data_IF_967982894042
#
_entry.id   IF_967982894042
#
_cell.length_a   1.000
_cell.length_b   1.000
_cell.length_c   1.000
_cell.angle_alpha   90.00
_cell.angle_beta   90.00
_cell.angle_gamma   90.00
#
_symmetry.space_group_name_H-M   'P 1'
#
loop_
_entity.id
_entity.type
_entity.pdbx_description
1 polymer ?
#
# COMPACT_ATOMS: atom_id res chain seq x y z
N UNK A 1 1.08 -16.62 3.50
CA UNK A 1 2.72 -17.48 4.43
C UNK A 1 1.36 -18.98 4.71
N UNK A 2 2.13 -19.82 4.18
CA UNK A 2 1.66 -21.34 3.86
C UNK A 2 0.71 -21.92 2.36
N UNK A 3 0.77 -20.48 1.39
CA UNK A 3 0.42 -21.05 0.26
C UNK A 3 1.46 -21.90 -0.57
N UNK A 4 2.57 -22.55 -0.23
CA UNK A 4 3.42 -23.19 -0.95
C UNK A 4 4.38 -22.52 -1.89
N UNK A 5 4.42 -21.01 -1.74
CA UNK A 5 5.57 -20.25 -2.37
C UNK A 5 6.12 -19.31 -1.41
N UNK A 6 5.24 -18.55 -0.27
CA UNK A 6 6.68 -17.83 0.84
C UNK A 6 6.57 -18.71 1.85
N UNK A 7 7.98 -18.45 1.89
CA UNK A 7 8.34 -18.79 3.06
C UNK A 7 8.50 -18.02 4.18
N UNK A 8 8.00 -16.85 4.47
CA UNK A 8 8.48 -16.14 5.23
C UNK A 8 7.78 -14.25 5.31
N UNK A 9 8.23 -13.67 6.00
CA UNK A 9 7.60 -11.67 5.93
C UNK A 9 9.23 -11.55 6.21
N UNK A 10 9.62 -10.53 5.68
CA UNK A 10 10.53 -9.33 5.95
C UNK A 10 9.58 -8.30 6.21
N UNK A 11 9.87 -7.51 7.64
CA UNK A 11 9.21 -6.71 7.93
C UNK A 11 10.17 -5.58 7.34
N UNK A 12 9.50 -4.06 6.85
CA UNK A 12 10.49 -3.44 6.54
C UNK A 12 9.46 -2.07 7.25
N UNK A 13 8.82 -2.26 7.96
CA UNK A 13 7.93 -0.72 8.85
C UNK A 13 9.23 -0.14 10.00
N UNK A 14 8.23 0.51 10.58
CA UNK A 14 9.34 1.06 12.29
C UNK A 14 9.43 -0.18 12.81
N UNK A 15 10.63 -0.05 14.02
CA UNK A 15 10.80 -0.73 14.68
C UNK A 15 9.77 -0.90 16.04
N UNK A 16 9.15 -0.15 15.85
CA UNK A 16 7.74 0.20 17.09
C UNK A 16 6.90 -1.10 17.04
N UNK A 17 6.69 -1.23 15.88
CA UNK A 17 5.74 -2.72 15.64
C UNK A 17 6.19 -4.00 15.65
N UNK A 18 7.41 -3.84 16.14
CA UNK A 18 8.06 -5.25 15.76
C UNK A 18 7.77 -6.14 17.10
N UNK A 19 7.41 -7.60 16.98
CA UNK A 19 7.02 -8.22 17.73
C UNK A 19 7.56 -9.60 17.94
N UNK A 20 8.70 -9.54 19.46
CA UNK A 20 9.46 -10.93 19.33
C UNK A 20 8.48 -11.46 20.57
N UNK A 21 8.07 -12.81 20.30
CA UNK A 21 7.44 -12.87 22.06
C UNK A 21 8.58 -14.11 23.01
N UNK A 22 9.05 -13.78 24.11
CA UNK A 22 9.43 -14.58 25.24
C UNK A 22 8.83 -15.63 24.67
N UNK A 23 9.60 -16.80 24.75
CA UNK A 23 9.33 -18.43 25.26
C UNK A 23 8.55 -19.13 24.14
N UNK A 24 7.72 -20.38 24.42
CA UNK A 24 7.33 -21.36 23.48
C UNK A 24 6.01 -21.18 23.50
N UNK A 25 5.32 -20.11 24.17
CA UNK A 25 4.07 -19.73 24.48
C UNK A 25 3.63 -18.46 24.97
N UNK A 26 2.75 -17.85 24.53
CA UNK A 26 2.35 -16.65 24.41
C UNK A 26 0.73 -16.09 24.26
N UNK A 27 -0.14 -15.85 25.50
CA UNK A 27 -1.76 -15.86 25.25
C UNK A 27 -2.06 -14.91 24.51
N UNK A 28 -3.23 -15.60 23.80
CA UNK A 28 -3.74 -14.82 22.62
C UNK A 28 -4.51 -13.53 23.00
N UNK A 29 -4.45 -13.08 24.05
CA UNK A 29 -5.37 -11.98 25.17
C UNK A 29 -4.30 -11.09 25.52
N UNK A 30 -2.70 -11.54 25.62
CA UNK A 30 -2.04 -10.46 25.51
C UNK A 30 -0.74 -10.42 24.48
N UNK A 31 -1.10 -10.76 23.47
CA UNK A 31 -0.43 -11.11 22.51
C UNK A 31 0.22 -9.89 21.71
N UNK A 32 -0.66 -9.18 21.54
CA UNK A 32 -0.04 -7.49 21.19
C UNK A 32 0.33 -6.76 21.98
N UNK A 33 0.28 -6.65 23.47
CA UNK A 33 0.81 -5.89 24.54
C UNK A 33 2.33 -6.56 24.82
N UNK A 34 2.38 -7.73 25.21
CA UNK A 34 3.06 -9.35 25.45
C UNK A 34 4.17 -8.98 24.66
N UNK A 35 5.00 -7.89 24.22
CA UNK A 35 6.20 -8.15 22.71
C UNK A 35 7.32 -7.58 23.19
N UNK A 36 8.42 -7.87 23.09
CA UNK A 36 9.81 -7.48 22.48
C UNK A 36 9.47 -6.78 21.70
N UNK A 37 10.28 -5.08 21.66
CA UNK A 37 10.56 -4.86 20.36
C UNK A 37 11.61 -4.48 20.15
N UNK A 38 12.35 -4.73 18.78
CA UNK A 38 13.70 -4.67 18.27
C UNK A 38 13.59 -4.73 16.69
N UNK A 39 14.79 -4.18 16.55
CA UNK A 39 15.22 -3.49 15.23
C UNK A 39 15.00 -4.74 13.96
N UNK A 40 13.93 -4.10 12.99
CA UNK A 40 14.27 -4.89 11.78
C UNK A 40 15.74 -5.27 11.16
N UNK A 41 15.69 -6.21 10.19
CA UNK A 41 16.88 -6.62 9.25
C UNK A 41 17.31 -5.59 8.97
N UNK A 42 16.79 -4.71 8.18
CA UNK A 42 16.70 -3.33 7.47
C UNK A 42 18.00 -2.38 8.37
N UNK A 43 16.93 -1.54 9.30
CA UNK A 43 17.75 -1.07 10.53
C UNK A 43 18.62 -1.64 11.00
N UNK A 44 19.03 -2.57 11.32
CA UNK A 44 20.35 -3.85 11.80
C UNK A 44 21.34 -3.76 11.00
N UNK A 45 21.27 -3.92 9.45
CA UNK A 45 22.02 -3.60 8.04
C UNK A 45 22.52 -2.21 8.05
N UNK A 46 21.79 -0.69 8.47
CA UNK A 46 21.99 0.46 8.56
C UNK A 46 23.01 0.46 9.74
N UNK A 47 22.33 0.17 10.87
CA UNK A 47 23.64 0.68 12.35
C UNK A 47 24.66 -0.57 12.22
N UNK A 48 24.69 -1.29 11.38
CA UNK A 48 26.32 -1.93 11.08
C UNK A 48 26.95 -1.57 9.79
N UNK A 49 26.71 -0.80 9.33
CA UNK A 49 27.38 0.09 7.96
C UNK A 49 26.54 -0.16 6.99
N UNK A 50 25.92 -1.32 6.41
CA UNK A 50 25.88 -2.18 5.26
C UNK A 50 25.09 -1.50 4.47
N UNK A 51 24.46 0.02 4.75
CA UNK A 51 23.33 0.02 3.60
C UNK A 51 22.88 1.26 4.11
N UNK A 52 22.74 2.73 3.40
CA UNK A 52 21.95 3.99 3.06
C UNK A 52 21.07 3.75 4.43
N UNK A 53 20.15 4.86 4.90
CA UNK A 53 18.96 4.48 6.12
C UNK A 53 17.92 4.90 5.15
N UNK A 54 17.75 4.53 3.84
CA UNK A 54 16.79 4.56 3.07
C UNK A 54 16.85 3.25 1.86
N UNK A 55 15.24 2.65 1.90
CA UNK A 55 15.24 1.50 0.71
C UNK A 55 13.90 2.36 0.06
N UNK A 56 14.03 1.39 -1.39
CA UNK A 56 13.33 1.73 -2.50
C UNK A 56 12.50 0.35 -3.39
N UNK A 57 10.98 0.56 -3.63
CA UNK A 57 10.40 -0.29 -3.76
C UNK A 57 9.90 0.22 -5.49
N UNK A 58 9.88 -0.55 -6.32
CA UNK A 58 9.20 -0.75 -7.68
C UNK A 58 8.63 -1.89 -8.44
N UNK A 59 7.44 -2.02 -7.76
CA UNK A 59 6.58 -3.18 -8.31
C UNK A 59 6.53 -3.36 -9.76
N UNK A 60 6.14 -4.80 -10.25
CA UNK A 60 6.13 -4.83 -11.59
C UNK A 60 4.63 -4.78 -12.09
N UNK A 61 3.85 -4.58 -13.32
CA UNK A 61 2.74 -4.51 -12.88
C UNK A 61 1.90 -5.86 -13.32
N UNK A 62 2.71 -7.12 -12.92
CA UNK A 62 2.66 -8.39 -13.06
C UNK A 62 1.27 -8.85 -12.69
N UNK A 63 0.34 -9.51 -13.36
CA UNK A 63 -0.95 -10.05 -12.36
C UNK A 63 -0.54 -10.75 -11.54
N UNK A 64 -1.04 -10.94 -10.64
CA UNK A 64 -1.13 -12.76 -9.77
C UNK A 64 -1.95 -13.50 -10.67
N UNK A 65 -1.16 -14.49 -11.31
CA UNK A 65 -1.20 -15.96 -11.68
C UNK A 65 -0.58 -17.73 -11.37
N UNK A 66 -1.77 -18.22 -11.27
CA UNK A 66 -1.45 -19.38 -10.32
C UNK A 66 -0.52 -20.43 -10.79
N UNK A 67 0.28 -19.52 -11.73
CA UNK A 67 1.20 -21.04 -12.63
C UNK A 67 2.59 -20.78 -12.34
N UNK A 68 3.19 -19.47 -12.37
CA UNK A 68 4.69 -19.67 -12.56
C UNK A 68 5.33 -18.46 -12.44
N UNK A 69 6.34 -17.99 -11.48
CA UNK A 69 6.89 -16.92 -10.82
C UNK A 69 7.06 -16.37 -12.41
N UNK A 70 7.06 -15.19 -12.16
CA UNK A 70 7.28 -13.80 -12.98
C UNK A 70 8.11 -12.43 -12.64
N UNK A 71 8.61 -11.88 -12.89
CA UNK A 71 9.00 -10.72 -12.41
C UNK A 71 7.98 -9.88 -11.43
N UNK A 72 8.31 -9.79 -10.07
CA UNK A 72 8.16 -9.22 -9.39
C UNK A 72 7.93 -7.99 -9.27
N UNK A 73 9.52 -7.36 -9.15
CA UNK A 73 9.56 -6.04 -9.39
C UNK A 73 11.19 -5.37 -8.57
N UNK A 74 11.21 -4.49 -7.76
CA UNK A 74 12.69 -4.38 -7.26
C UNK A 74 12.53 -3.83 -6.05
N UNK A 75 13.18 -4.30 -5.01
CA UNK A 75 13.77 -3.74 -4.27
C UNK A 75 15.31 -3.33 -3.85
N UNK A 76 15.13 -1.93 -3.84
CA UNK A 76 16.25 -1.56 -3.91
C UNK A 76 17.41 -0.89 -2.28
N UNK A 77 18.42 -1.15 -1.69
CA UNK A 77 18.39 -1.12 -0.50
C UNK A 77 20.03 -0.08 -0.32
N UNK A 78 19.32 1.15 -0.15
CA UNK A 78 20.26 2.54 -0.70
C UNK A 78 20.39 3.03 -2.39
N UNK A 79 19.72 2.54 -3.26
CA UNK A 79 19.79 2.24 -4.36
C UNK A 79 18.49 2.31 -5.23
N UNK A 80 18.08 3.37 -5.94
CA UNK A 80 16.63 3.40 -7.27
C UNK A 80 16.75 2.39 -8.02
N UNK A 81 15.09 2.17 -7.95
CA UNK A 81 15.18 0.51 -9.33
C UNK A 81 15.74 0.93 -10.43
N UNK A 82 16.25 0.49 -11.73
CA UNK A 82 16.67 0.90 -12.59
C UNK A 82 15.11 0.44 -13.65
N UNK A 83 13.75 1.16 -12.91
CA UNK A 83 12.86 1.37 -13.90
C UNK A 83 12.33 2.57 -14.67
N UNK A 84 12.38 3.01 -15.90
CA UNK A 84 11.71 4.11 -16.33
C UNK A 84 10.86 5.06 -15.22
N UNK A 85 11.31 6.48 -14.49
CA UNK A 85 10.17 6.61 -13.59
C UNK A 85 10.74 8.33 -14.20
N UNK A 86 9.39 9.22 -13.81
CA UNK A 86 9.82 10.63 -13.71
C UNK A 86 11.10 11.17 -12.97
N UNK A 87 11.81 12.00 -13.00
CA UNK A 87 12.87 12.97 -12.47
C UNK A 87 11.65 13.80 -11.27
N UNK A 88 10.72 14.03 -11.23
CA UNK A 88 9.89 14.66 -10.18
C UNK A 88 9.53 13.69 -9.14
N UNK A 89 10.26 14.05 -8.20
CA UNK A 89 9.23 13.41 -6.62
C UNK A 89 9.04 14.00 -5.95
N UNK A 90 8.05 13.42 -6.02
CA UNK A 90 6.62 14.25 -4.67
C UNK A 90 7.61 13.93 -2.97
N UNK A 91 8.02 14.57 -2.22
CA UNK A 91 7.95 14.56 -0.87
C UNK A 91 7.43 14.48 0.21
N UNK A 92 7.01 13.91 0.99
CA UNK A 92 6.08 13.75 2.12
C UNK A 92 6.53 13.41 3.36
N UNK A 93 6.65 14.23 4.67
CA UNK A 93 7.08 13.44 5.71
C UNK A 93 6.35 12.27 6.38
N UNK A 94 7.06 11.46 6.82
CA UNK A 94 6.26 10.42 7.61
C UNK A 94 5.75 11.21 8.71
N UNK A 95 4.13 10.12 9.44
CA UNK A 95 3.61 10.84 10.32
C UNK A 95 3.63 10.21 11.53
N UNK A 96 3.28 10.41 12.54
CA UNK A 96 2.46 9.78 13.63
C UNK A 96 0.81 9.03 13.24
N UNK A 97 0.40 8.04 13.03
CA UNK A 97 -0.32 8.23 12.93
C UNK A 97 -1.94 8.42 13.90
N UNK A 98 -2.81 9.11 13.65
CA UNK A 98 -3.89 9.83 15.17
C UNK A 98 -5.02 8.73 15.77
N UNK A 99 -4.84 7.04 15.22
CA UNK A 99 -5.64 6.95 15.24
C UNK A 99 -5.03 5.35 15.55
N UNK A 100 -4.04 5.32 15.97
CA UNK A 100 -3.24 3.90 16.29
C UNK A 100 -3.04 4.31 17.96
N UNK A 101 -3.69 3.34 18.48
CA UNK A 101 -3.68 3.48 20.13
C UNK A 101 -2.35 2.78 20.66
N UNK A 102 -1.93 4.21 21.80
CA UNK A 102 -0.47 3.57 22.79
C UNK A 102 -0.37 2.40 22.66
N UNK A 103 -1.27 1.51 23.28
CA UNK A 103 -0.99 -0.25 23.19
C UNK A 103 -0.17 -1.15 22.44
N UNK A 104 -0.97 -0.33 20.82
CA UNK A 104 -0.24 -1.00 20.15
C UNK A 104 1.02 -0.50 19.76
N UNK A 105 2.03 0.50 20.13
CA UNK A 105 2.86 0.99 20.46
C UNK A 105 4.03 0.63 21.53
N UNK A 106 4.00 -0.27 22.45
CA UNK A 106 4.13 -0.29 24.04
C UNK A 106 4.38 1.16 24.72
N UNK A 107 2.96 1.75 24.83
CA UNK A 107 2.76 2.96 25.39
C UNK A 107 3.36 3.89 25.10
N UNK A 108 3.19 4.33 23.22
CA UNK A 108 4.68 5.55 23.09
C UNK A 108 4.05 6.24 21.75
N UNK A 109 3.66 7.20 21.84
CA UNK A 109 2.94 7.67 20.55
C UNK A 109 4.51 8.00 19.73
N UNK A 110 4.70 6.97 18.82
CA UNK A 110 5.86 7.46 17.91
C UNK A 110 5.22 6.95 16.38
N UNK A 111 6.06 6.87 15.79
CA UNK A 111 6.04 6.19 13.98
C UNK A 111 6.16 4.61 13.96
N UNK A 112 5.06 4.32 13.74
CA UNK A 112 4.68 3.07 13.01
C UNK A 112 4.64 2.51 12.12
N UNK A 113 4.39 3.29 11.03
CA UNK A 113 3.98 3.04 9.67
C UNK A 113 4.38 3.90 8.95
N UNK A 114 5.19 3.66 7.51
CA UNK A 114 5.34 4.46 6.73
C UNK A 114 3.90 5.47 6.37
N UNK A 115 3.50 6.24 7.60
CA UNK A 115 2.37 6.91 7.26
C UNK A 115 2.30 8.31 6.48
N UNK A 116 1.52 9.09 6.15
CA UNK A 116 1.48 10.16 5.81
C UNK A 116 -0.11 10.52 4.95
N UNK A 117 0.01 11.93 5.08
CA UNK A 117 -1.47 12.72 4.75
C UNK A 117 -1.23 12.83 3.31
N UNK A 118 -2.29 11.90 2.51
CA UNK A 118 -2.93 11.97 1.28
C UNK A 118 -4.11 13.23 1.24
N UNK A 119 -3.72 13.92 0.32
CA UNK A 119 -4.30 15.47 -0.37
C UNK A 119 -5.90 15.14 -0.50
N UNK A 120 -5.92 14.21 -1.22
CA UNK A 120 -7.36 13.74 -1.84
C UNK A 120 -7.02 12.74 -3.01
N UNK A 121 -7.82 12.71 -3.98
CA UNK A 121 -8.42 11.81 -4.91
C UNK A 121 -8.94 12.70 -6.18
N UNK A 122 -8.43 12.28 -7.42
CA UNK A 122 -8.95 12.38 -8.27
C UNK A 122 -9.84 11.47 -9.27
N UNK A 123 -10.79 11.29 -9.69
CA UNK A 123 -11.25 10.23 -10.33
C UNK A 123 -12.10 10.89 -11.38
N UNK A 124 -12.66 9.70 -12.60
CA UNK A 124 -13.51 9.99 -13.43
C UNK A 124 -13.56 9.11 -14.45
N UNK A 125 -14.39 9.17 -16.01
CA UNK A 125 -14.05 8.49 -17.09
C UNK A 125 -13.03 8.78 -18.21
N UNK A 126 -12.42 7.62 -18.76
CA UNK A 126 -11.63 7.51 -19.57
C UNK A 126 -11.16 8.99 -20.60
N UNK A 127 -12.38 9.47 -20.60
CA UNK A 127 -12.00 10.51 -21.88
C UNK A 127 -11.88 12.22 -21.56
N UNK A 128 -11.20 12.05 -19.90
CA UNK A 128 -10.65 12.77 -18.72
C UNK A 128 -11.52 14.48 -18.63
N UNK A 129 -12.92 13.97 -19.68
CA UNK A 129 -13.66 15.56 -19.53
C UNK A 129 -14.25 15.54 -17.94
N UNK A 130 -14.63 15.04 -17.21
CA UNK A 130 -14.86 14.57 -15.91
C UNK A 130 -14.58 14.38 -14.61
N UNK A 131 -13.14 14.59 -14.57
CA UNK A 131 -12.12 13.92 -13.91
C UNK A 131 -12.80 14.87 -12.53
N UNK A 132 -13.66 13.95 -11.09
CA UNK A 132 -13.57 14.96 -10.30
C UNK A 132 -12.35 14.86 -9.17
N UNK A 133 -12.77 15.96 -8.59
CA UNK A 133 -11.69 16.21 -7.17
C UNK A 133 -12.12 15.85 -6.13
N UNK A 134 -11.77 14.67 -4.91
CA UNK A 134 -12.17 14.67 -3.32
C UNK A 134 -10.86 15.28 -3.19
N UNK A 135 -10.88 16.34 -2.38
CA UNK A 135 -9.97 17.24 -1.77
C UNK A 135 -10.43 16.81 -0.38
N UNK A 136 -10.89 16.02 0.35
CA UNK A 136 -10.82 15.61 1.84
C UNK A 136 -9.84 14.71 1.79
N UNK A 137 -8.75 15.47 2.49
CA UNK A 137 -7.55 14.34 3.28
C UNK A 137 -7.71 13.50 4.44
N UNK A 138 -6.42 12.69 4.23
CA UNK A 138 -6.69 11.68 5.14
C UNK A 138 -5.09 10.80 5.49
N UNK A 139 -5.00 10.43 6.25
CA UNK A 139 -4.09 9.71 6.78
C UNK A 139 -4.03 8.47 5.85
N UNK A 140 -3.25 7.95 5.44
CA UNK A 140 -2.59 7.03 5.05
C UNK A 140 -1.62 6.15 5.01
N UNK A 141 -0.98 5.28 5.28
CA UNK A 141 0.76 4.33 4.81
C UNK A 141 0.50 3.13 3.63
N UNK A 142 1.81 3.30 3.25
CA UNK A 142 2.05 2.21 1.89
C UNK A 142 2.64 0.90 2.89
N UNK A 143 1.43 0.08 1.82
CA UNK A 143 2.32 -0.98 2.70
C UNK A 143 2.00 -2.39 1.02
N UNK A 144 3.05 -2.79 1.20
CA UNK A 144 4.03 -4.17 0.25
C UNK A 144 3.04 -5.42 0.69
N UNK A 145 2.19 -5.12 1.32
CA UNK A 145 2.00 -6.92 2.21
C UNK A 145 0.89 -6.95 1.98
N UNK A 146 0.22 -5.44 1.56
CA UNK A 146 -1.99 -5.94 0.94
C UNK A 146 -1.70 -5.43 -0.71
N UNK A 147 -2.75 -6.29 -1.11
CA UNK A 147 -2.90 -6.19 -2.00
C UNK A 147 -3.56 -4.78 -2.75
N UNK A 148 -5.20 -4.78 -2.02
CA UNK A 148 -6.08 -3.79 -2.21
C UNK A 148 -5.23 -2.59 -1.11
N UNK A 149 -6.17 -1.41 -2.09
CA UNK A 149 -5.84 -0.55 -1.12
C UNK A 149 -7.61 -0.18 -0.11
N UNK A 150 -7.34 0.30 1.23
CA UNK A 150 -8.18 0.69 1.74
C UNK A 150 -8.20 2.07 1.91
N UNK A 151 -9.22 2.36 1.30
CA UNK A 151 -9.40 4.31 1.53
C UNK A 151 -10.92 4.37 1.88
N UNK A 152 -11.25 5.52 2.50
CA UNK A 152 -12.42 6.37 3.07
C UNK A 152 -13.64 5.96 1.76
N UNK A 153 -14.18 5.41 2.15
CA UNK A 153 -15.73 5.36 1.37
C UNK A 153 -16.26 5.89 0.56
N UNK A 154 -16.24 7.23 1.14
CA UNK A 154 -16.32 8.75 0.35
C UNK A 154 -15.48 8.94 -0.99
N UNK A 155 -14.85 8.01 -1.01
CA UNK A 155 -14.00 7.99 -1.78
C UNK A 155 -14.20 7.00 -2.86
N UNK A 156 -14.11 5.45 -2.14
CA UNK A 156 -14.20 3.82 -2.92
C UNK A 156 -15.63 3.65 -3.52
N UNK A 157 -16.43 4.43 -2.64
CA UNK A 157 -18.07 4.26 -3.64
C UNK A 157 -17.99 4.57 -4.91
N UNK A 158 -17.82 6.11 -4.92
CA UNK A 158 -18.56 7.01 -6.51
C UNK A 158 -17.40 6.58 -7.06
N UNK A 159 -15.72 5.91 -7.08
CA UNK A 159 -15.18 5.28 -7.86
C UNK A 159 -15.15 3.60 -8.52
N UNK A 160 -15.48 3.09 -7.81
CA UNK A 160 -16.36 1.71 -7.85
C UNK A 160 -17.40 1.55 -8.65
N UNK A 161 -18.45 2.67 -8.21
CA UNK A 161 -19.99 2.78 -9.25
C UNK A 161 -19.09 3.35 -10.66
N UNK A 162 -17.87 4.14 -11.01
CA UNK A 162 -17.78 4.34 -12.36
C UNK A 162 -17.24 2.99 -13.44
N UNK A 163 -16.80 1.85 -12.45
CA UNK A 163 -16.29 0.89 -13.56
C UNK A 163 -17.71 0.54 -13.94
N UNK A 164 -16.82 0.00 -15.74
CA UNK A 164 -18.22 -0.31 -16.61
C UNK A 164 -18.23 -1.75 -17.55
N UNK A 165 -19.13 -2.26 -16.44
CA UNK A 165 -19.98 -2.31 -15.69
C UNK A 165 -19.60 -2.01 -14.39
N UNK A 166 -20.62 -1.46 -14.01
CA UNK A 166 -20.14 -1.18 -11.96
C UNK A 166 -19.79 -2.27 -11.69
N UNK A 167 -19.03 -1.65 -10.58
CA UNK A 167 -18.28 -2.93 -9.64
C UNK A 167 -19.47 -3.10 -8.46
N UNK A 168 -19.99 -4.31 -7.82
CA UNK A 168 -21.05 -4.35 -7.14
C UNK A 168 -20.79 -5.29 -5.47
N UNK A 169 -20.41 -4.42 -4.64
CA UNK A 169 -19.87 -5.07 -3.54
C UNK A 169 -20.53 -6.28 -2.79
N UNK A 170 -20.07 -7.26 -2.38
CA UNK A 170 -20.53 -8.72 -2.18
C UNK A 170 -19.47 -8.97 -0.35
N UNK A 171 -20.57 -9.19 -0.01
CA UNK A 171 -20.76 -8.89 1.78
C UNK A 171 -19.98 -10.48 1.65
N UNK A 172 -20.49 -11.38 1.19
CA UNK A 172 -19.23 -12.60 1.30
C UNK A 172 -17.52 -12.69 1.08
N UNK A 173 -17.25 -11.86 0.69
CA UNK A 173 -15.89 -11.70 -0.30
C UNK A 173 -15.59 -10.56 0.63
N UNK A 174 -16.42 -9.88 1.50
CA UNK A 174 -15.74 -8.16 1.63
C UNK A 174 -15.20 -7.17 0.62
N UNK A 175 -15.45 -7.10 -0.71
CA UNK A 175 -14.52 -6.67 -1.99
C UNK A 175 -16.20 -6.48 -2.73
N UNK A 176 -15.85 -5.28 -3.39
CA UNK A 176 -16.55 -4.62 -4.55
C UNK A 176 -16.20 -5.91 -6.05
N UNK A 177 -16.72 -6.48 -6.35
CA UNK A 177 -17.03 -7.44 -7.33
C UNK A 177 -17.22 -6.75 -8.68
N UNK A 178 -16.15 -7.08 -10.04
CA UNK A 178 -16.18 -6.76 -10.99
C UNK A 178 -16.10 -7.66 -12.18
N UNK A 179 -16.53 -7.42 -13.35
CA UNK A 179 -16.30 -8.54 -14.84
C UNK A 179 -14.68 -7.98 -14.94
N UNK A 180 -14.13 -9.13 -15.04
CA UNK A 180 -12.81 -9.09 -15.06
C UNK A 180 -12.29 -8.30 -16.43
N UNK A 181 -13.10 -7.76 -17.46
CA UNK A 181 -13.09 -7.39 -18.79
C UNK A 181 -13.94 -6.04 -18.10
N UNK A 182 -14.30 -5.66 -17.19
CA UNK A 182 -14.33 -4.50 -16.67
C UNK A 182 -13.58 -3.00 -17.92
N UNK A 183 -14.30 -1.77 -17.63
CA UNK A 183 -13.48 -0.97 -17.83
C UNK A 183 -13.29 -0.20 -16.78
N UNK A 184 -11.66 -0.22 -16.18
CA UNK A 184 -11.74 0.55 -14.55
C UNK A 184 -11.79 2.11 -15.22
N UNK A 185 -12.04 3.24 -14.05
CA UNK A 185 -12.12 4.46 -14.59
C UNK A 185 -10.83 4.63 -14.42
N UNK A 186 -10.56 6.66 -14.47
CA UNK A 186 -9.61 6.93 -14.08
C UNK A 186 -9.65 6.99 -12.66
N UNK A 187 -8.18 6.92 -11.94
CA UNK A 187 -8.50 6.77 -10.27
C UNK A 187 -6.92 7.25 -9.96
N UNK A 188 -6.80 8.78 -9.45
CA UNK A 188 -5.39 8.66 -8.74
C UNK A 188 -5.54 9.42 -7.55
N UNK A 189 -4.13 9.46 -7.00
CA UNK A 189 -3.79 10.16 -5.37
C UNK A 189 -3.33 11.39 -5.41
N UNK A 190 -3.85 12.47 -4.44
CA UNK A 190 -2.64 13.44 -4.49
C UNK A 190 -2.23 13.43 -3.51
N UNK A 191 -0.43 13.42 -3.81
CA UNK A 191 0.51 13.33 -2.30
C UNK A 191 1.52 14.43 -2.80
N UNK A 192 1.54 15.08 -1.64
CA UNK A 192 2.50 16.29 -2.15
C UNK A 192 2.14 16.88 -2.98
N UNK A 193 2.95 17.40 -4.00
CA UNK A 193 2.46 18.30 -5.44
C UNK A 193 2.38 17.43 -6.21
N UNK A 194 1.63 16.63 -6.27
CA UNK A 194 1.90 15.57 -7.36
C UNK A 194 0.41 14.67 -7.52
N UNK A 195 -0.56 14.50 -8.30
CA UNK A 195 -1.64 13.38 -8.35
C UNK A 195 -0.78 12.12 -8.84
N UNK A 196 -0.56 11.05 -8.82
CA UNK A 196 -0.45 9.78 -8.99
C UNK A 196 -1.26 8.71 -9.32
N UNK A 197 -1.86 8.73 -10.57
CA UNK A 197 -2.60 7.82 -11.41
C UNK A 197 -2.28 6.60 -11.17
N UNK A 198 -3.43 5.41 -11.20
CA UNK A 198 -3.29 3.84 -11.25
C UNK A 198 -2.89 3.66 -12.79
N UNK A 199 -2.61 2.26 -12.99
CA UNK A 199 -3.15 1.71 -14.32
C UNK A 199 -4.24 1.10 -13.86
N UNK A 200 -5.27 1.05 -15.33
CA UNK A 200 -6.40 0.43 -15.10
C UNK A 200 -6.29 -0.53 -15.08
N UNK A 201 -5.60 -1.38 -14.92
CA UNK A 201 -5.43 -2.94 -15.20
C UNK A 201 -4.57 -3.35 -13.48
N UNK A 202 -4.41 -2.28 -12.74
CA UNK A 202 -4.04 -2.57 -11.46
C UNK A 202 -5.04 -2.27 -10.66
N UNK A 203 -6.13 -1.69 -11.06
CA UNK A 203 -7.65 -1.61 -10.47
C UNK A 203 -8.14 -2.56 -10.49
N UNK A 204 -8.10 -3.63 -11.03
CA UNK A 204 -8.73 -4.75 -11.15
C UNK A 204 -7.60 -6.41 -10.72
N UNK A 205 -8.17 -6.47 -9.32
CA UNK A 205 -7.60 -8.07 -9.16
C UNK A 205 -8.27 -9.10 -9.33
N UNK A 206 -7.62 -10.25 -9.90
CA UNK A 206 -8.47 -11.28 -10.48
C UNK A 206 -7.91 -12.43 -9.82
N UNK A 207 -8.79 -13.26 -8.99
CA UNK A 207 -8.97 -14.29 -8.44
C UNK A 207 -8.08 -15.82 -8.53
N UNK A 208 -7.97 -15.36 -9.94
CA UNK A 208 -7.64 -16.58 -10.86
C UNK A 208 -8.66 -17.61 -10.82
N UNK A 209 -9.71 -17.40 -10.69
CA UNK A 209 -10.94 -18.63 -10.59
C UNK A 209 -12.22 -18.07 -11.64
N UNK A 210 -11.88 -17.03 -11.99
CA UNK A 210 -12.97 -16.40 -13.23
C UNK A 210 -13.72 -15.40 -12.05
N UNK A 211 -13.38 -15.00 -10.75
CA UNK A 211 -13.85 -14.09 -9.92
C UNK A 211 -12.79 -12.48 -9.99
N UNK A 212 -13.25 -11.39 -10.09
CA UNK A 212 -12.69 -10.37 -10.19
C UNK A 212 -13.01 -9.19 -9.25
N UNK A 213 -12.22 -8.49 -8.63
CA UNK A 213 -12.43 -7.73 -7.69
C UNK A 213 -11.89 -5.97 -8.45
N UNK A 214 -12.72 -4.95 -7.50
CA UNK A 214 -11.63 -3.75 -7.59
C UNK A 214 -10.57 -3.46 -6.35
N UNK A 215 -9.49 -3.16 -6.68
CA UNK A 215 -8.35 -3.25 -5.83
C UNK A 215 -8.40 -2.27 -4.52
N UNK A 216 -9.70 -1.58 -5.04
CA UNK A 216 -10.43 0.01 -3.48
C UNK A 216 -11.19 -0.84 -3.22
N UNK A 217 -11.27 -0.92 -2.01
CA UNK A 217 -11.90 -1.26 -0.80
C UNK A 217 -12.34 -0.28 0.48
N UNK A 218 -13.37 0.01 0.61
CA UNK A 218 -13.86 0.75 2.23
C UNK A 218 -13.45 0.62 3.23
N UNK A 219 -12.38 1.49 3.74
CA UNK A 219 -11.59 1.11 5.07
C UNK A 219 -12.44 0.97 6.12
N UNK A 220 -13.15 1.83 5.87
CA UNK A 220 -14.36 1.41 7.75
C UNK A 220 -15.44 -0.23 6.99
N UNK A 221 -15.27 -0.64 6.32
CA UNK A 221 -15.45 -2.23 6.20
C UNK A 221 -14.47 -3.27 6.85
N UNK A 222 -13.56 -2.89 6.71
CA UNK A 222 -12.54 -3.87 7.41
C UNK A 222 -12.13 -3.20 8.44
N UNK A 223 -12.36 -2.31 9.41
CA UNK A 223 -12.04 -1.56 11.08
C UNK A 223 -11.77 -2.91 11.56
N UNK A 224 -10.98 -2.65 12.63
CA UNK A 224 -10.60 -3.93 13.36
C UNK A 224 -10.23 -3.72 14.91
N UNK A 225 -11.20 -3.60 15.99
CA UNK A 225 -11.63 -3.07 17.42
C UNK A 225 -11.87 -1.58 16.60
N UNK A 226 -12.65 -1.22 16.41
CA UNK A 226 -13.29 -0.03 15.82
C UNK A 226 -11.94 0.59 15.28
N UNK A 227 -10.57 0.03 15.19
CA UNK A 227 -9.39 1.30 14.19
C UNK A 227 -9.94 1.22 12.68
N UNK A 228 -10.15 1.92 11.86
CA UNK A 228 -9.97 2.30 10.78
C UNK A 228 -8.89 3.00 10.34
N UNK A 229 -8.24 2.38 9.49
CA UNK A 229 -6.61 2.61 8.59
C UNK A 229 -6.91 2.38 7.09
N UNK A 230 -6.62 3.84 7.04
CA UNK A 230 -6.40 3.89 5.41
C UNK A 230 -5.08 3.10 5.16
N UNK A 231 -5.22 2.39 3.70
CA UNK A 231 -3.53 1.61 3.32
C UNK A 231 -3.69 2.09 1.58
N UNK A 232 -2.62 2.62 1.15
CA UNK A 232 -2.31 2.75 -0.20
C UNK A 232 -1.30 1.11 -0.10
N UNK A 233 -1.87 0.28 -1.10
CA UNK A 233 -1.52 -1.43 -0.94
C UNK A 233 -0.64 -1.38 -2.74
N UNK A 234 -0.75 -2.88 -2.86
CA UNK A 234 0.22 -3.01 -4.34
C UNK A 234 -0.53 -2.22 -5.18
N UNK A 235 -1.84 -2.36 -5.58
CA UNK A 235 -2.60 -1.86 -6.48
C UNK A 235 -1.57 -0.63 -6.33
N UNK A 236 -1.71 0.32 -5.89
CA UNK A 236 -1.09 1.84 -5.95
C UNK A 236 0.67 2.16 -6.39
N UNK A 237 1.39 0.84 -5.76
CA UNK A 237 2.61 0.64 -5.63
C UNK A 237 3.34 0.49 -6.91
N UNK A 238 2.48 -0.70 -7.44
CA UNK A 238 2.45 -1.22 -8.73
C UNK A 238 2.61 0.21 -9.68
N UNK A 239 2.63 1.43 -9.66
CA UNK A 239 2.23 2.64 -10.29
C UNK A 239 3.45 3.62 -10.20
N UNK A 240 4.28 3.56 -8.83
CA UNK A 240 4.93 4.57 -8.91
C UNK A 240 6.54 3.68 -7.98
N UNK A 241 7.56 4.61 -8.51
CA UNK A 241 9.02 4.55 -8.00
C UNK A 241 8.56 5.21 -6.17
N UNK A 242 8.53 3.95 -5.16
CA UNK A 242 8.85 4.48 -3.95
C UNK A 242 9.53 4.58 -2.82
N UNK A 243 10.02 5.70 -2.75
CA UNK A 243 11.49 5.50 -1.28
C UNK A 243 11.20 5.78 -0.19
N UNK A 244 11.59 4.95 0.91
CA UNK A 244 11.39 5.10 2.21
C UNK A 244 12.70 5.04 3.09
N UNK A 245 12.77 6.31 3.15
CA UNK A 245 14.04 7.05 3.85
C UNK A 245 13.44 7.28 5.36
N UNK A 246 14.13 6.23 6.11
CA UNK A 246 13.70 5.98 7.77
C UNK A 246 15.23 7.34 8.43
N UNK A 247 16.16 7.85 7.70
CA UNK A 247 17.17 8.53 8.59
C UNK A 247 16.06 10.16 8.03
N UNK A 248 15.54 10.18 6.99
CA UNK A 248 15.21 11.90 7.11
C UNK A 248 13.10 11.86 7.63
N UNK A 249 12.96 10.34 8.04
CA UNK A 249 11.90 10.17 8.27
C UNK A 249 10.86 10.69 7.12
N UNK A 250 11.32 10.25 5.89
CA UNK A 250 10.51 10.94 4.63
C UNK A 250 10.01 9.72 3.73
N UNK A 251 8.99 10.02 2.84
CA UNK A 251 8.89 9.15 1.76
C UNK A 251 8.81 9.91 0.35
N UNK A 252 9.27 9.28 -0.30
CA UNK A 252 9.47 9.87 -2.00
C UNK A 252 8.55 9.01 -2.90
N UNK A 253 7.84 9.58 -3.98
CA UNK A 253 7.21 9.04 -4.50
C UNK A 253 7.59 9.43 -6.14
N UNK A 254 7.83 8.61 -7.21
CA UNK A 254 7.91 9.58 -8.88
C UNK A 254 6.71 8.70 -9.39
N UNK A 255 6.53 9.12 -10.77
CA UNK A 255 5.16 8.53 -11.35
C UNK A 255 6.24 7.04 -11.76
N UNK A 256 5.81 5.83 -12.03
CA UNK A 256 6.72 4.78 -12.93
C UNK A 256 6.03 5.36 -14.74
N UNK A 257 7.49 5.39 -15.82
CA UNK A 257 6.74 5.73 -16.85
C UNK A 257 7.42 4.23 -17.79
N UNK A 258 5.68 4.12 -18.67
CA UNK A 258 6.28 3.00 -19.74
C UNK A 258 7.07 2.99 -20.16
N UNK A 259 8.19 2.12 -20.61
CA UNK A 259 8.86 1.91 -21.09
C UNK A 259 8.76 2.57 -22.70
N UNK A 260 9.50 3.16 -23.25
CA UNK A 260 9.14 3.62 -24.48
C UNK A 260 9.48 2.59 -25.64
N UNK A 261 8.45 1.50 -25.88
CA UNK A 261 9.04 0.48 -27.16
C UNK A 261 9.41 -0.62 -26.52
N UNK A 262 8.91 -1.41 -26.81
CA UNK A 262 8.59 -2.69 -27.69
C UNK A 262 7.23 -3.18 -28.18
#
# INVERSE_FOLDING_TARGET
>A
MGDGVNSGLLGLGYPSLTSAHPGNYTPNTTFFQNRAVYNPVFNTMYLQGLVEPWFSVALAHTPLQNGSPEFGGYLGLGELPPVPHSEAFSAVPVEVMDNIPLWFTSGKRVRSYWAFTVAGARYGYENGSHAQANDTAFQAFVDTGNEFSYLPAAIVEPVNALFSPPAVYSEDLGVYVVDCDAQAPLFGVAIGNQTFYHNRGDLIYNFGDGTCASTLVASETVALEGIVLNILGVSFLKNVVAVFDFGMNELRFAKKLVACGI
#
